data_IF_655242249385
#
_entry.id   IF_655242249385
#
_cell.length_a   1.000
_cell.length_b   1.000
_cell.length_c   1.000
_cell.angle_alpha   90.00
_cell.angle_beta   90.00
_cell.angle_gamma   90.00
#
_symmetry.space_group_name_H-M   'P 1'
#
loop_
_entity.id
_entity.type
_entity.pdbx_description
1 polymer ?
#
# COMPACT_ATOMS: atom_id res chain seq x y z
N UNK A 1 -37.08 4.88 -20.06
CA UNK A 1 -36.97 3.67 -18.67
C UNK A 1 -34.91 4.18 -18.87
N UNK A 2 -34.40 3.27 -19.41
CA UNK A 2 -32.97 3.40 -19.44
C UNK A 2 -32.48 4.73 -19.02
N UNK A 3 -32.62 5.91 -18.99
CA UNK A 3 -31.90 6.99 -19.00
C UNK A 3 -31.81 7.17 -17.69
N UNK A 4 -33.15 6.99 -16.60
CA UNK A 4 -33.71 7.17 -15.43
C UNK A 4 -32.41 6.29 -14.51
N UNK A 5 -31.79 5.08 -14.78
CA UNK A 5 -31.03 3.83 -14.66
C UNK A 5 -29.70 4.45 -14.24
N UNK A 6 -29.11 5.58 -15.94
CA UNK A 6 -28.26 6.00 -15.46
C UNK A 6 -27.66 7.43 -14.50
N UNK A 7 -28.88 7.75 -14.32
CA UNK A 7 -28.42 9.13 -13.32
C UNK A 7 -28.72 8.68 -12.13
N UNK A 8 -29.20 7.30 -12.20
CA UNK A 8 -29.45 7.08 -10.39
C UNK A 8 -28.20 6.19 -10.11
N UNK A 9 -27.33 5.37 -11.13
CA UNK A 9 -25.62 4.94 -10.71
C UNK A 9 -25.11 5.98 -11.10
N UNK A 10 -24.44 6.75 -11.63
CA UNK A 10 -23.54 8.11 -11.38
C UNK A 10 -24.24 9.24 -9.81
N UNK A 11 -25.59 9.31 -9.14
CA UNK A 11 -25.80 9.66 -8.05
C UNK A 11 -25.19 8.89 -7.08
N UNK A 12 -25.21 7.65 -7.08
CA UNK A 12 -24.71 6.93 -5.72
C UNK A 12 -23.20 6.35 -6.24
N UNK A 13 -22.23 6.85 -7.04
CA UNK A 13 -21.26 7.01 -7.67
C UNK A 13 -20.49 7.90 -6.75
N UNK A 14 -21.06 9.02 -5.98
CA UNK A 14 -20.48 10.33 -5.34
C UNK A 14 -20.66 10.32 -3.86
N UNK A 15 -21.44 9.45 -3.16
CA UNK A 15 -21.11 8.66 -1.90
C UNK A 15 -20.11 7.65 -1.69
N UNK A 16 -19.30 7.62 -2.31
CA UNK A 16 -17.38 7.24 -1.98
C UNK A 16 -17.21 7.70 -0.51
N UNK A 17 -17.36 7.36 -0.01
CA UNK A 17 -16.84 7.84 1.76
C UNK A 17 -15.27 8.43 1.79
N UNK A 18 -14.91 9.25 1.57
CA UNK A 18 -13.41 9.41 1.44
C UNK A 18 -12.89 9.08 2.22
N UNK A 19 -11.90 8.17 1.80
CA UNK A 19 -10.97 7.34 2.90
C UNK A 19 -10.34 8.36 3.97
N UNK A 20 -10.49 8.54 4.92
CA UNK A 20 -9.79 9.54 5.83
C UNK A 20 -9.00 8.85 6.29
N UNK A 21 -7.51 9.78 6.35
CA UNK A 21 -6.46 9.05 7.07
C UNK A 21 -7.29 9.15 9.14
N UNK A 22 -7.03 7.60 9.39
CA UNK A 22 -7.17 7.48 10.64
C UNK A 22 -6.24 7.16 11.50
N UNK A 23 -5.90 8.13 12.88
CA UNK A 23 -4.85 7.82 13.61
C UNK A 23 -5.22 6.96 14.67
N UNK A 24 -4.67 6.28 15.10
CA UNK A 24 -4.52 5.10 16.16
C UNK A 24 -3.37 5.96 17.16
N UNK A 25 -3.73 5.77 18.19
CA UNK A 25 -2.96 6.03 19.50
C UNK A 25 -1.89 4.21 19.82
N UNK A 26 -1.00 4.37 19.71
CA UNK A 26 -0.54 3.01 20.34
C UNK A 26 0.22 3.64 21.45
N UNK A 27 0.08 2.72 23.10
CA UNK A 27 0.53 3.54 23.62
C UNK A 27 1.68 2.20 24.41
N UNK A 28 1.47 0.84 24.58
CA UNK A 28 2.42 0.00 24.63
C UNK A 28 2.55 -0.97 23.32
N UNK A 29 3.78 -1.86 23.86
CA UNK A 29 4.17 -2.24 22.87
C UNK A 29 3.31 -3.90 22.70
N UNK A 30 2.12 -4.19 23.70
CA UNK A 30 0.80 -5.03 23.39
C UNK A 30 -0.28 -4.54 22.59
N UNK A 31 -0.07 -3.19 22.65
CA UNK A 31 -0.70 -2.67 21.25
C UNK A 31 -0.47 -2.92 20.04
N UNK A 32 0.56 -3.01 19.44
CA UNK A 32 1.34 -3.56 17.98
C UNK A 32 1.69 -5.32 18.14
N UNK A 33 1.43 -6.03 19.22
CA UNK A 33 1.63 -7.32 19.01
C UNK A 33 0.35 -8.26 18.53
N UNK A 34 -0.85 -7.47 18.54
CA UNK A 34 -2.19 -8.17 17.75
C UNK A 34 -2.29 -7.67 16.92
N UNK A 35 -1.24 -6.77 16.28
CA UNK A 35 -1.61 -6.26 14.64
C UNK A 35 -0.51 -6.96 13.41
N UNK A 36 -1.22 -7.18 12.23
CA UNK A 36 -0.32 -7.42 11.20
C UNK A 36 0.34 -6.30 10.59
N UNK A 37 1.56 -6.23 10.42
CA UNK A 37 2.14 -5.12 9.38
C UNK A 37 2.50 -5.43 8.39
N UNK A 38 1.39 -6.10 7.62
CA UNK A 38 1.46 -6.17 6.48
C UNK A 38 0.99 -5.04 5.64
N UNK A 39 2.47 -4.93 4.42
CA UNK A 39 2.37 -3.66 3.81
C UNK A 39 2.12 -2.27 4.74
N UNK A 40 2.55 -2.40 5.73
CA UNK A 40 3.35 -1.11 6.73
C UNK A 40 4.78 -1.39 7.01
N UNK A 41 5.11 -0.01 7.33
CA UNK A 41 6.42 0.05 7.65
C UNK A 41 6.32 1.43 9.21
N UNK A 42 6.75 0.75 9.50
CA UNK A 42 7.17 1.64 11.50
C UNK A 42 8.09 2.46 11.18
N UNK A 43 8.02 3.92 11.66
CA UNK A 43 9.63 4.66 11.71
C UNK A 43 10.09 4.40 12.77
N UNK A 44 11.73 5.40 13.22
CA UNK A 44 12.23 5.22 14.53
C UNK A 44 11.14 6.19 15.26
N UNK A 45 10.28 6.98 15.57
CA UNK A 45 9.43 7.62 16.06
C UNK A 45 8.27 6.42 16.59
N UNK A 46 7.92 5.65 16.08
CA UNK A 46 6.64 4.65 16.37
C UNK A 46 5.64 4.38 15.00
N UNK A 47 5.97 5.46 14.54
CA UNK A 47 4.25 5.86 13.39
C UNK A 47 4.87 4.80 12.43
N UNK A 48 3.31 4.29 12.13
CA UNK A 48 2.66 3.15 11.73
C UNK A 48 2.47 4.02 10.06
N UNK A 49 2.72 3.63 9.03
CA UNK A 49 2.36 4.10 7.58
C UNK A 49 2.75 3.10 6.40
N UNK A 50 1.75 3.41 5.60
CA UNK A 50 1.60 2.19 4.13
C UNK A 50 2.86 1.83 3.77
N UNK A 51 3.29 1.11 3.36
CA UNK A 51 4.93 0.19 2.69
C UNK A 51 4.68 1.05 1.32
N UNK A 52 5.92 1.67 0.84
CA UNK A 52 6.41 1.35 -0.61
C UNK A 52 5.82 -0.23 -1.32
N UNK A 53 4.78 0.00 -2.58
CA UNK A 53 4.50 -1.01 -2.93
C UNK A 53 6.14 -1.63 -4.03
N UNK A 54 6.65 -2.63 -3.29
CA UNK A 54 7.72 -3.44 -4.04
C UNK A 54 7.18 -4.32 -4.79
N UNK A 55 8.20 -4.47 -6.11
CA UNK A 55 7.55 -5.94 -7.10
C UNK A 55 9.08 -6.05 -7.40
N UNK A 56 9.21 -7.24 -7.32
CA UNK A 56 10.44 -8.22 -7.63
C UNK A 56 10.01 -8.63 -9.21
N UNK A 57 10.69 -7.65 -10.19
CA UNK A 57 10.44 -7.31 -11.93
C UNK A 57 11.75 -8.97 -12.04
N UNK A 58 12.45 -9.08 -11.32
CA UNK A 58 13.29 -10.47 -11.68
C UNK A 58 13.71 -11.29 -10.46
N UNK A 59 13.85 -12.51 -10.50
CA UNK A 59 14.45 -13.26 -8.92
C UNK A 59 16.02 -13.56 -9.73
N UNK A 60 16.93 -13.14 -8.58
CA UNK A 60 17.95 -13.16 -8.57
C UNK A 60 18.57 -14.77 -9.09
N UNK A 61 17.52 -15.63 -8.76
CA UNK A 61 17.78 -17.16 -9.41
C UNK A 61 17.79 -16.90 -10.87
N UNK A 62 16.95 -15.63 -11.36
CA UNK A 62 16.91 -16.09 -13.10
C UNK A 62 17.80 -14.42 -14.13
N UNK A 63 18.43 -14.25 -13.23
CA UNK A 63 19.56 -13.43 -13.17
C UNK A 63 20.41 -13.32 -14.29
N UNK A 64 20.22 -12.83 -15.39
CA UNK A 64 21.18 -12.97 -16.71
C UNK A 64 23.11 -13.05 -15.97
N UNK A 65 24.23 -13.68 -16.90
CA UNK A 65 24.96 -13.64 -16.36
C UNK A 65 25.60 -12.11 -17.11
N UNK A 66 26.29 -11.43 -15.81
CA UNK A 66 27.02 -10.14 -16.21
C UNK A 66 27.80 -10.33 -16.58
N UNK A 67 28.19 -9.74 -17.92
CA UNK A 67 29.58 -9.76 -18.82
C UNK A 67 30.24 -8.03 -18.42
N UNK A 68 30.74 -7.84 -17.44
CA UNK A 68 31.20 -5.71 -17.30
C UNK A 68 32.18 -5.86 -18.08
N UNK A 69 32.06 -5.12 -18.96
CA UNK A 69 33.36 -4.34 -19.70
C UNK A 69 33.99 -3.36 -18.93
N UNK A 70 35.37 -3.97 -18.43
CA UNK A 70 35.97 -2.85 -17.52
C UNK A 70 36.83 -2.07 -18.82
N UNK A 71 36.69 -0.95 -19.18
CA UNK A 71 37.82 -0.27 -20.18
C UNK A 71 38.62 0.32 -19.15
N UNK A 72 40.08 -0.14 -19.23
CA UNK A 72 41.37 0.58 -18.33
C UNK A 72 41.92 1.50 -19.47
#
# INVERSE_FOLDING_TARGET
MRRCTVLIVVLLASAAPAVTPAGWTHTTEKDFASGKFEKTVVNSRGEVSLARKVEVLLDSKDAPAVVSALAV
#
